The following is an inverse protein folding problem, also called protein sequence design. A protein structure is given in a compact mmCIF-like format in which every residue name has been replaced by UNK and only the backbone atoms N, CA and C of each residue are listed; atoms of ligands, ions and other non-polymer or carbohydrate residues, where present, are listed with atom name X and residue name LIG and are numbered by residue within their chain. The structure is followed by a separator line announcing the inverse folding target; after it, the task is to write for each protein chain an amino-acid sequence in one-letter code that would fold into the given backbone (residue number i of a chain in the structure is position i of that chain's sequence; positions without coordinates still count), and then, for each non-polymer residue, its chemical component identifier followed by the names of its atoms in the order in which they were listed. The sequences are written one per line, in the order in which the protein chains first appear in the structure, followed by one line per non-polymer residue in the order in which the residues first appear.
data_IF_614023998108
#
_entry.id   IF_614023998108
#
_cell.length_a   1.000
_cell.length_b   1.000
_cell.length_c   1.000
_cell.angle_alpha   90.00
_cell.angle_beta   90.00
_cell.angle_gamma   90.00
#
_symmetry.space_group_name_H-M   'P 1'
#
loop_
_entity.id
_entity.type
_entity.pdbx_description
1 polymer ?
#
# COMPACT_ATOMS: atom_id res chain seq x y z
N UNK A 1 28.57 22.82 -22.37
CA UNK A 1 26.81 22.90 -22.46
C UNK A 1 26.44 21.57 -22.66
N UNK A 2 26.92 20.43 -22.71
CA UNK A 2 26.15 19.54 -22.78
C UNK A 2 26.58 18.48 -21.45
N UNK A 3 26.80 18.40 -20.73
CA UNK A 3 27.45 18.34 -19.21
C UNK A 3 26.41 18.54 -18.49
N UNK A 4 25.41 19.25 -18.30
CA UNK A 4 24.14 19.86 -17.35
C UNK A 4 23.55 18.78 -17.56
N UNK A 5 22.99 18.11 -18.48
CA UNK A 5 21.56 17.64 -18.58
C UNK A 5 21.59 15.69 -18.25
N UNK A 6 22.74 15.64 -17.51
CA UNK A 6 22.27 14.17 -17.27
C UNK A 6 22.26 14.01 -15.91
N UNK A 7 22.12 14.59 -14.81
CA UNK A 7 21.81 15.14 -13.54
C UNK A 7 20.69 15.22 -13.38
N UNK A 8 19.96 15.71 -14.28
CA UNK A 8 18.16 15.87 -14.29
C UNK A 8 17.30 14.35 -13.91
N UNK A 9 17.74 13.32 -14.60
CA UNK A 9 16.99 12.39 -15.68
C UNK A 9 17.44 11.53 -14.14
N UNK A 10 18.02 11.30 -13.29
CA UNK A 10 18.15 10.27 -12.06
C UNK A 10 17.37 10.59 -10.77
N UNK A 11 16.31 11.75 -10.64
CA UNK A 11 15.40 11.94 -9.81
C UNK A 11 14.51 11.76 -10.31
N UNK A 12 14.11 11.70 -11.60
CA UNK A 12 12.36 11.51 -11.79
C UNK A 12 12.28 9.81 -11.94
N UNK A 13 11.24 9.50 -10.71
CA UNK A 13 10.95 8.48 -10.37
C UNK A 13 10.07 8.14 -11.38
N UNK A 14 10.29 6.62 -12.12
CA UNK A 14 9.63 6.01 -13.18
C UNK A 14 8.19 6.05 -13.25
N UNK A 15 7.77 6.27 -14.44
CA UNK A 15 6.42 6.31 -14.97
C UNK A 15 5.36 6.12 -13.89
N UNK A 16 5.71 4.42 -13.51
CA UNK A 16 4.65 3.39 -12.93
C UNK A 16 5.12 3.73 -11.56
N UNK A 17 5.86 4.76 -10.96
CA UNK A 17 5.70 5.40 -9.43
C UNK A 17 5.17 6.33 -9.55
N UNK A 18 4.53 7.10 -10.61
CA UNK A 18 3.75 8.23 -10.82
C UNK A 18 2.49 8.23 -10.89
N UNK A 19 2.25 6.95 -11.10
CA UNK A 19 0.60 6.46 -10.75
C UNK A 19 -0.01 6.88 -9.46
N UNK A 20 -1.28 6.81 -9.53
CA UNK A 20 -1.88 6.74 -8.29
C UNK A 20 -2.45 4.84 -8.57
N UNK A 21 -2.39 4.57 -7.32
CA UNK A 21 -3.03 3.09 -7.44
C UNK A 21 -4.72 3.03 -7.01
N UNK A 22 -5.40 2.79 -7.69
CA UNK A 22 -7.41 2.40 -7.35
C UNK A 22 -7.53 1.28 -7.23
N UNK A 23 -8.25 1.06 -5.90
CA UNK A 23 -8.98 0.36 -5.27
C UNK A 23 -10.64 0.43 -4.67
N UNK A 24 -11.52 -0.33 -5.53
CA UNK A 24 -12.88 -0.43 -4.99
C UNK A 24 -12.87 -1.44 -3.86
N UNK A 25 -13.00 -0.89 -2.41
CA UNK A 25 -13.19 -1.74 -0.78
C UNK A 25 -14.51 -1.49 -0.65
N UNK A 26 -15.04 -2.25 0.30
CA UNK A 26 -16.54 -2.45 0.60
C UNK A 26 -16.49 -1.72 1.89
N UNK A 27 -14.93 -1.39 2.75
CA UNK A 27 -15.05 -1.29 3.82
C UNK A 27 -14.71 0.83 3.60
N UNK A 28 -14.13 0.94 2.88
CA UNK A 28 -13.55 2.13 2.95
C UNK A 28 -13.65 2.83 1.62
N UNK A 29 -14.32 2.17 0.99
CA UNK A 29 -14.47 2.69 -0.53
C UNK A 29 -13.87 3.00 -1.59
N UNK A 30 -13.67 4.00 -2.19
CA UNK A 30 -12.22 4.12 -3.07
C UNK A 30 -11.30 4.55 -2.70
N UNK A 31 -10.12 3.72 -2.34
CA UNK A 31 -8.83 3.79 -1.84
C UNK A 31 -8.20 4.38 -3.13
N UNK A 32 -7.52 5.03 -2.49
CA UNK A 32 -6.46 5.75 -3.03
C UNK A 32 -4.62 5.57 -2.67
N UNK A 33 -4.01 5.04 -2.79
CA UNK A 33 -2.74 4.76 -2.66
C UNK A 33 -1.41 5.26 -3.26
N UNK A 34 -0.22 5.56 -3.15
CA UNK A 34 0.60 6.39 -3.90
C UNK A 34 1.16 4.52 -4.65
N UNK A 35 1.50 5.00 -6.17
CA UNK A 35 1.73 4.05 -7.41
C UNK A 35 3.00 3.18 -6.79
N UNK A 36 3.61 3.08 -6.16
CA UNK A 36 4.91 2.16 -5.82
C UNK A 36 3.86 1.54 -4.85
N UNK A 37 2.74 1.08 -4.29
CA UNK A 37 2.49 0.08 -3.75
C UNK A 37 1.52 -0.60 -5.10
N UNK A 38 1.10 -0.36 -6.27
CA UNK A 38 0.81 -1.26 -6.78
C UNK A 38 2.13 -2.45 -7.45
N UNK A 39 3.42 -2.01 -7.25
CA UNK A 39 4.54 -2.51 -7.65
C UNK A 39 4.52 -3.67 -6.79
N UNK A 40 4.28 -3.77 -5.41
CA UNK A 40 4.61 -4.76 -4.58
C UNK A 40 2.98 -5.77 -4.49
N UNK A 41 1.36 -4.91 -4.88
CA UNK A 41 0.60 -5.49 -4.80
C UNK A 41 0.68 -6.76 -6.31
N UNK A 42 1.15 -6.05 -7.40
CA UNK A 42 1.15 -6.84 -8.61
C UNK A 42 2.59 -8.78 -8.17
N UNK A 43 2.75 -8.18 -7.32
CA UNK A 43 4.14 -9.29 -7.18
C UNK A 43 3.10 -10.70 -6.89
N UNK A 44 3.86 -11.68 -7.17
CA UNK A 44 3.47 -13.38 -6.73
C UNK A 44 2.88 -13.46 -5.42
N UNK A 45 4.32 -12.84 -4.47
CA UNK A 45 4.06 -13.02 -3.25
C UNK A 45 2.97 -12.37 -2.67
N UNK A 46 2.50 -11.02 -2.72
CA UNK A 46 1.08 -10.39 -2.45
C UNK A 46 -0.02 -11.24 -2.91
N UNK A 47 0.06 -11.35 -4.24
CA UNK A 47 -1.27 -12.39 -4.99
C UNK A 47 -1.79 -13.55 -4.26
N UNK A 48 -1.06 -14.68 -3.57
CA UNK A 48 -1.01 -15.69 -3.21
C UNK A 48 -2.12 -15.25 -1.80
N UNK A 49 -2.07 -13.95 -0.92
CA UNK A 49 -3.19 -13.97 -0.11
C UNK A 49 -4.65 -13.84 -0.28
N UNK A 50 -4.90 -13.94 -1.91
CA UNK A 50 -5.82 -14.24 -2.30
C UNK A 50 -6.58 -14.94 -2.22
N UNK A 51 -5.42 -16.23 -1.85
CA UNK A 51 -6.12 -17.73 -1.18
C UNK A 51 -6.43 -18.46 0.20
N UNK A 52 -5.38 -16.99 0.86
CA UNK A 52 -5.67 -17.36 2.35
C UNK A 52 -6.90 -16.45 3.25
N UNK A 53 -7.69 -17.23 3.25
CA UNK A 53 -9.04 -17.31 4.09
C UNK A 53 -8.48 -15.83 5.62
N UNK A 54 -9.14 -14.87 5.68
CA UNK A 54 -8.57 -14.14 7.04
C UNK A 54 -9.40 -14.50 7.81
N UNK A 55 -9.98 -15.84 8.20
CA UNK A 55 -10.39 -16.25 9.39
C UNK A 55 -9.98 -17.72 9.47
N UNK A 56 -9.79 -18.05 8.63
CA UNK A 56 -9.85 -19.47 8.07
C UNK A 56 -11.02 -20.25 7.77
N UNK A 57 -11.15 -21.01 8.60
CA UNK A 57 -12.30 -22.09 8.93
C UNK A 57 -13.67 -21.41 9.37
N UNK A 58 -13.21 -20.28 10.01
CA UNK A 58 -14.80 -19.62 10.50
C UNK A 58 -15.78 -19.25 9.30
N UNK A 59 -15.69 -18.99 8.01
CA UNK A 59 -16.78 -19.52 6.86
C UNK A 59 -17.19 -20.38 7.32
N UNK A 60 -16.88 -21.98 8.03
CA UNK A 60 -17.93 -23.09 7.69
C UNK A 60 -19.22 -22.59 9.00
N UNK A 61 -18.88 -21.91 9.78
CA UNK A 61 -19.99 -21.31 10.71
C UNK A 61 -20.31 -19.57 10.64
N UNK A 62 -19.64 -19.25 9.85
CA UNK A 62 -19.94 -17.64 9.66
C UNK A 62 -20.16 -17.61 7.54
N UNK A 63 -21.11 -18.02 6.78
CA UNK A 63 -20.82 -17.70 5.70
C UNK A 63 -20.59 -16.54 5.45
N UNK A 64 -20.39 -15.57 6.00
CA UNK A 64 -20.02 -14.30 5.14
C UNK A 64 -18.38 -14.31 5.39
N UNK A 65 -18.13 -14.68 6.11
CA UNK A 65 -16.49 -14.69 6.40
C UNK A 65 -15.77 -14.89 4.96
N UNK A 66 -16.17 -14.75 3.83
CA UNK A 66 -15.55 -14.78 2.90
C UNK A 66 -14.15 -14.49 2.55
N UNK A 67 -13.98 -13.09 3.18
CA UNK A 67 -13.06 -12.61 2.76
C UNK A 67 -11.51 -13.07 3.17
N UNK A 68 -10.18 -12.48 1.96
CA UNK A 68 -9.06 -12.92 2.28
C UNK A 68 -8.32 -11.91 2.88
N UNK A 69 -6.91 -12.18 3.12
CA UNK A 69 -5.77 -11.26 4.05
C UNK A 69 -5.47 -10.72 2.61
N UNK A 70 -5.60 -10.51 1.25
CA UNK A 70 -5.20 -9.33 0.16
C UNK A 70 -6.10 -8.25 0.14
N UNK A 71 -7.37 -8.28 0.28
CA UNK A 71 -7.81 -7.15 0.74
C UNK A 71 -7.71 -6.39 1.87
N UNK A 72 -7.63 -7.23 3.30
CA UNK A 72 -7.16 -6.83 4.57
C UNK A 72 -6.00 -5.86 4.65
N UNK A 73 -4.80 -6.42 3.87
CA UNK A 73 -3.59 -5.75 3.85
C UNK A 73 -3.84 -4.69 2.69
N UNK A 74 -4.60 -4.41 1.96
CA UNK A 74 -4.75 -3.79 1.23
C UNK A 74 -5.36 -1.97 2.10
N UNK A 75 -6.23 -2.86 2.75
CA UNK A 75 -7.39 -1.34 3.78
C UNK A 75 -6.17 -1.02 4.76
N UNK A 76 -5.21 -2.16 5.27
CA UNK A 76 -4.26 -1.55 6.36
C UNK A 76 -3.60 -0.94 5.91
N UNK A 77 -2.90 -0.88 4.31
CA UNK A 77 -1.53 0.28 3.95
C UNK A 77 -2.55 1.24 3.60
N UNK A 78 -3.92 1.36 3.04
CA UNK A 78 -4.77 2.69 3.00
C UNK A 78 -4.61 3.19 4.37
N UNK A 79 -4.81 2.68 5.70
CA UNK A 79 -5.64 3.57 6.93
C UNK A 79 -3.87 3.93 7.16
N UNK A 80 -2.82 3.03 6.95
CA UNK A 80 -1.53 3.81 7.12
C UNK A 80 -0.77 4.73 6.82
N UNK A 81 -1.02 4.85 5.61
CA UNK A 81 -0.99 6.25 4.41
C UNK A 81 -1.74 7.38 4.91
N UNK A 82 -3.22 7.07 5.26
CA UNK A 82 -3.66 8.54 5.72
C UNK A 82 -3.51 8.94 6.76
N UNK A 83 -3.49 7.69 8.05
CA UNK A 83 -2.24 8.27 9.69
C UNK A 83 -1.07 9.05 9.88
N UNK A 84 0.14 8.71 8.36
CA UNK A 84 1.10 8.97 8.42
C UNK A 84 1.17 10.35 7.63
N UNK A 85 0.09 10.88 6.60
CA UNK A 85 0.10 11.79 6.01
C UNK A 85 -1.27 13.18 6.85
N UNK A 86 -1.66 12.39 7.48
CA UNK A 86 -2.88 13.22 9.06
C UNK A 86 -1.11 14.12 9.80
N UNK A 87 -0.25 13.22 10.31
CA UNK A 87 0.17 13.35 11.01
C UNK A 87 1.60 14.25 10.09
N UNK A 88 1.89 14.42 9.32
CA UNK A 88 2.54 15.30 8.41
C UNK A 88 2.34 16.43 8.28
N UNK A 89 1.06 16.32 8.20
CA UNK A 89 -0.01 18.01 7.48
C UNK A 89 -0.06 18.43 9.00
N UNK A 90 -0.71 17.63 9.95
CA UNK A 90 -1.14 18.38 11.16
C UNK A 90 0.33 19.09 12.29
N UNK A 91 1.82 17.80 12.40
CA UNK A 91 2.34 18.13 13.15
C UNK A 91 3.76 18.38 12.37
N UNK A 92 4.00 19.75 11.80
CA UNK A 92 5.17 19.66 10.29
C UNK A 92 6.63 19.55 11.13
N UNK A 93 6.41 19.95 12.39
CA UNK A 93 7.84 19.77 13.42
C UNK A 93 7.99 18.33 13.82
N UNK A 94 7.87 17.68 13.20
CA UNK A 94 7.78 15.50 13.44
C UNK A 94 8.51 15.62 12.07
N UNK A 95 8.84 16.55 11.03
CA UNK A 95 9.70 16.51 9.95
C UNK A 95 9.63 15.32 9.05
N UNK A 96 8.35 14.78 8.81
CA UNK A 96 7.67 13.19 8.01
C UNK A 96 7.91 13.64 7.03
N UNK A 97 8.80 12.57 6.58
CA UNK A 97 9.21 12.57 5.06
C UNK A 97 8.75 11.79 3.88
N UNK A 98 8.51 12.15 2.41
CA UNK A 98 7.96 11.31 1.45
C UNK A 98 8.29 10.04 1.78
N UNK A 99 9.87 10.11 1.92
CA UNK A 99 10.37 8.42 2.22
C UNK A 99 9.61 7.33 3.76
N UNK A 100 9.46 8.31 4.68
CA UNK A 100 8.64 7.70 5.96
C UNK A 100 7.10 7.16 5.45
N UNK A 101 6.74 8.29 4.56
CA UNK A 101 4.63 8.00 4.29
C UNK A 101 5.33 6.65 3.31
N UNK A 102 6.49 6.91 2.53
CA UNK A 102 6.25 5.32 1.65
C UNK A 102 6.26 3.89 2.55
N UNK A 103 7.50 4.47 3.27
CA UNK A 103 7.92 2.76 4.30
C UNK A 103 6.76 2.26 5.18
N UNK A 104 5.93 3.26 5.76
CA UNK A 104 5.06 2.90 6.98
C UNK A 104 4.04 2.41 6.07
N UNK A 105 3.21 3.17 5.11
CA UNK A 105 2.31 2.31 3.90
C UNK A 105 2.94 0.76 3.23
N UNK A 106 4.13 0.85 2.99
CA UNK A 106 4.23 -0.27 2.53
C UNK A 106 4.84 -1.48 4.12
N UNK A 107 4.77 -1.21 4.90
CA UNK A 107 5.28 -2.16 6.24
C UNK A 107 3.41 -1.78 6.36
N UNK A 108 2.92 -1.45 6.74
CA UNK A 108 1.42 -1.51 6.59
C UNK A 108 0.83 -2.50 5.60
N UNK A 109 1.03 -3.00 3.96
CA UNK A 109 0.75 -3.50 2.68
C UNK A 109 1.47 -4.89 3.49
N UNK A 110 2.75 -5.17 4.04
CA UNK A 110 3.30 -6.34 3.67
C UNK A 110 3.25 -6.89 5.02
N UNK A 111 2.36 -6.44 6.25
CA UNK A 111 2.46 -6.81 7.61
C UNK A 111 1.88 -8.28 7.71
N UNK A 112 1.36 -8.97 6.96
CA UNK A 112 0.27 -10.02 6.97
C UNK A 112 1.27 -10.68 5.52
N UNK A 113 2.36 -10.72 4.96
CA UNK A 113 3.08 -11.35 3.72
C UNK A 113 3.42 -12.53 4.29
N UNK A 114 3.50 -12.85 5.42
CA UNK A 114 4.29 -13.83 5.82
C UNK A 114 3.44 -15.21 6.87
N UNK A 115 1.86 -14.46 6.58
CA UNK A 115 1.12 -15.85 7.08
C UNK A 115 1.05 -16.89 6.10
N UNK A 116 0.57 -17.86 6.93
CA UNK A 116 0.79 -19.63 6.00
C UNK A 116 -0.66 -19.78 6.60
#
# INVERSE_FOLDING_TARGET
ALLREEGQKRDALPPLLQETFYVNDPIHGLICLPGVVKLFVDSMEFQRMRFIKQLGICEWVFPGATHNRFFHSIGTAYLSWEMIRGLQSRQPELQITNRDLTCVTLAGLCHDLACK
#
